data_IF_141209676570
#
_entry.id   IF_141209676570
#
_cell.length_a   1.000
_cell.length_b   1.000
_cell.length_c   1.000
_cell.angle_alpha   90.00
_cell.angle_beta   90.00
_cell.angle_gamma   90.00
#
_symmetry.space_group_name_H-M   'P 1'
#
loop_
_entity.id
_entity.type
_entity.pdbx_description
1 polymer ?
#
# COMPACT_ATOMS: atom_id res chain seq x y z
N UNK A 1 4.26 -14.85 4.60
CA UNK A 1 3.22 -15.76 4.22
C UNK A 1 2.40 -15.52 2.65
N UNK A 2 2.38 -16.46 1.61
CA UNK A 2 1.57 -16.25 0.26
C UNK A 2 0.77 -15.79 0.16
N UNK A 3 0.21 -13.93 0.14
CA UNK A 3 -1.38 -13.58 -0.16
C UNK A 3 -2.43 -14.16 -1.06
N UNK A 4 -3.08 -15.08 -0.77
CA UNK A 4 -4.25 -15.38 -1.70
C UNK A 4 -4.02 -17.10 -2.13
N UNK A 5 -2.75 -17.56 -1.79
CA UNK A 5 -2.39 -18.69 -2.34
C UNK A 5 -3.28 -20.02 -1.47
N UNK A 6 -3.36 -19.88 -0.46
CA UNK A 6 -4.29 -21.09 0.32
C UNK A 6 -5.16 -20.31 1.42
N UNK A 7 -6.73 -21.71 1.50
CA UNK A 7 -7.51 -21.02 2.06
C UNK A 7 -7.29 -20.89 3.96
N UNK A 8 -5.81 -21.32 4.36
CA UNK A 8 -5.43 -20.27 5.38
C UNK A 8 -5.64 -19.14 5.66
N UNK A 9 -4.93 -18.69 4.51
CA UNK A 9 -4.83 -17.03 4.40
C UNK A 9 -6.39 -16.12 3.90
N UNK A 10 -6.85 -17.24 3.41
CA UNK A 10 -8.31 -16.94 3.42
C UNK A 10 -9.23 -16.50 4.73
N UNK A 11 -8.98 -17.74 5.72
CA UNK A 11 -9.45 -17.69 7.20
C UNK A 11 -8.92 -16.80 8.12
N UNK A 12 -7.56 -16.32 8.12
CA UNK A 12 -6.71 -15.35 8.92
C UNK A 12 -7.44 -14.14 8.11
N UNK A 13 -7.61 -13.60 7.12
CA UNK A 13 -7.83 -12.22 6.52
C UNK A 13 -9.20 -12.44 6.84
N UNK A 14 -10.18 -13.23 6.85
CA UNK A 14 -11.48 -12.91 7.61
C UNK A 14 -11.88 -12.80 8.49
N UNK A 15 -10.71 -13.41 9.56
CA UNK A 15 -10.88 -13.60 11.09
C UNK A 15 -10.62 -11.85 11.67
N UNK A 16 -9.44 -11.67 11.07
CA UNK A 16 -8.64 -9.83 11.15
C UNK A 16 -9.86 -8.71 10.72
N UNK A 17 -10.92 -9.30 9.85
CA UNK A 17 -11.61 -8.34 9.00
C UNK A 17 -13.37 -8.60 10.06
N UNK A 18 -13.27 -9.47 10.84
CA UNK A 18 -14.30 -9.46 11.29
C UNK A 18 -14.93 -8.27 12.11
N UNK A 19 -14.23 -7.55 12.94
CA UNK A 19 -14.61 -6.39 13.65
C UNK A 19 -14.46 -5.28 12.57
N UNK A 20 -13.80 -5.22 11.60
CA UNK A 20 -14.42 -4.52 10.40
C UNK A 20 -15.98 -4.44 9.94
N UNK A 21 -15.83 -5.88 9.69
CA UNK A 21 -17.46 -6.34 9.10
C UNK A 21 -19.09 -5.66 10.33
N UNK A 22 -18.33 -5.93 11.49
CA UNK A 22 -18.94 -5.66 12.62
C UNK A 22 -19.55 -3.93 12.47
N UNK A 23 -18.39 -3.62 12.61
CA UNK A 23 -18.69 -2.09 12.54
C UNK A 23 -18.96 -1.73 11.78
N UNK A 24 -19.34 -1.93 10.07
CA UNK A 24 -19.62 -1.76 9.15
C UNK A 24 -21.27 -1.84 9.56
N UNK A 25 -21.49 -3.30 10.14
CA UNK A 25 -22.51 -3.47 10.25
C UNK A 25 -24.17 -1.81 10.98
N UNK A 26 -22.72 -1.36 11.73
CA UNK A 26 -23.37 -0.10 12.83
C UNK A 26 -23.32 1.27 12.18
N UNK A 27 -22.57 1.08 10.69
CA UNK A 27 -22.24 2.46 9.77
C UNK A 27 -21.07 2.85 10.63
N UNK A 28 -20.52 2.60 11.21
CA UNK A 28 -19.23 3.05 11.64
C UNK A 28 -17.82 2.62 11.09
N UNK A 29 -17.35 3.37 10.15
CA UNK A 29 -15.80 2.86 9.48
C UNK A 29 -14.88 3.25 11.05
N UNK A 30 -14.18 2.08 10.96
CA UNK A 30 -13.36 2.11 12.23
C UNK A 30 -12.29 2.30 11.59
N UNK A 31 -11.99 3.01 11.10
CA UNK A 31 -10.44 3.16 10.45
C UNK A 31 -9.51 2.79 11.00
N UNK A 32 -9.00 3.51 12.62
CA UNK A 32 -7.97 2.84 13.53
C UNK A 32 -7.79 0.82 13.05
N UNK A 33 -9.10 0.56 13.29
CA UNK A 33 -9.11 -1.10 13.09
C UNK A 33 -8.79 -1.40 11.58
N UNK A 34 -9.19 -0.67 10.49
CA UNK A 34 -8.06 -1.34 9.27
C UNK A 34 -7.01 -0.86 8.82
N UNK A 35 -6.08 -0.19 10.13
CA UNK A 35 -5.09 0.44 10.13
C UNK A 35 -4.15 -0.85 10.79
N UNK A 36 -4.91 -1.08 12.24
CA UNK A 36 -4.66 -2.29 12.70
C UNK A 36 -4.42 -3.45 11.61
N UNK A 37 -5.37 -4.10 11.20
CA UNK A 37 -6.01 -5.15 10.15
C UNK A 37 -4.65 -4.85 9.56
N UNK A 38 -4.49 -3.90 8.61
CA UNK A 38 -3.59 -4.16 7.91
C UNK A 38 -1.96 -3.74 8.61
N UNK A 39 -1.72 -3.55 9.86
CA UNK A 39 -0.21 -4.04 10.13
C UNK A 39 -0.12 -5.45 10.31
N UNK A 40 -1.30 -6.19 10.95
CA UNK A 40 -1.64 -7.15 11.29
C UNK A 40 -1.20 -8.45 10.03
N UNK A 41 -1.84 -7.72 9.52
CA UNK A 41 -2.02 -8.77 7.87
C UNK A 41 -0.66 -8.68 6.82
N UNK A 42 0.34 -7.06 7.07
CA UNK A 42 1.69 -7.24 6.81
C UNK A 42 2.99 -7.80 7.80
N UNK A 43 2.55 -8.20 8.92
CA UNK A 43 3.69 -8.85 9.50
C UNK A 43 3.11 -10.24 9.48
N UNK A 44 1.96 -10.42 8.69
CA UNK A 44 1.85 -12.61 8.43
C UNK A 44 2.32 -12.48 7.10
N UNK A 45 2.37 -11.44 6.51
CA UNK A 45 2.53 -11.75 4.74
C UNK A 45 4.07 -11.34 4.73
N UNK A 46 4.76 -10.64 5.06
CA UNK A 46 6.16 -10.57 5.49
C UNK A 46 6.98 -10.42 6.58
N UNK A 47 6.58 -12.03 7.14
CA UNK A 47 7.39 -12.15 7.93
C UNK A 47 8.56 -13.53 7.63
N UNK A 48 8.51 -13.36 6.35
CA UNK A 48 9.59 -13.77 5.36
C UNK A 48 11.27 -13.07 5.84
N UNK A 49 12.50 -14.09 6.32
CA UNK A 49 13.37 -13.45 6.81
C UNK A 49 14.56 -14.03 5.33
N UNK A 50 14.96 -13.09 4.74
CA UNK A 50 16.17 -13.31 3.43
C UNK A 50 17.84 -13.11 4.31
N UNK A 51 18.37 -14.46 4.05
CA UNK A 51 19.74 -14.20 4.02
C UNK A 51 20.64 -13.91 2.92
N UNK A 52 21.25 -12.62 3.23
CA UNK A 52 22.83 -11.61 2.33
C UNK A 52 23.19 -11.22 3.24
N UNK A 53 24.22 -11.48 2.09
CA UNK A 53 25.61 -11.17 2.16
C UNK A 53 26.35 -11.09 3.93
N UNK A 54 25.33 -12.18 4.45
CA UNK A 54 25.91 -12.75 6.04
C UNK A 54 24.72 -12.05 6.86
N UNK A 55 24.07 -11.23 6.44
CA UNK A 55 22.90 -10.63 7.20
C UNK A 55 21.73 -10.65 6.77
N UNK A 56 21.06 -11.78 8.08
CA UNK A 56 19.19 -11.89 8.25
C UNK A 56 18.23 -10.78 7.90
N UNK A 57 17.80 -10.02 6.66
CA UNK A 57 17.17 -8.93 6.61
C UNK A 57 15.69 -9.53 6.15
N UNK A 58 15.09 -8.81 7.49
CA UNK A 58 13.48 -9.57 7.18
C UNK A 58 12.84 -8.20 6.27
N UNK A 59 11.52 -9.05 5.53
CA UNK A 59 10.67 -7.85 4.45
C UNK A 59 10.45 -6.45 5.22
N UNK A 60 9.46 -6.69 6.56
CA UNK A 60 8.66 -5.90 6.92
C UNK A 60 9.24 -4.73 7.07
N UNK A 61 10.55 -4.18 8.19
CA UNK A 61 11.13 -3.36 8.29
C UNK A 61 11.66 -2.17 6.52
N UNK A 62 12.03 -3.38 5.93
CA UNK A 62 12.25 -2.54 4.54
C UNK A 62 11.41 -1.85 4.03
N UNK A 63 9.81 -2.53 3.79
CA UNK A 63 8.93 -2.08 3.96
C UNK A 63 8.16 -1.10 4.05
N UNK A 64 8.51 -0.87 5.63
CA UNK A 64 7.86 0.02 6.24
C UNK A 64 8.58 1.78 6.02
N UNK A 65 9.96 1.32 5.98
CA UNK A 65 11.14 2.67 5.68
C UNK A 65 10.90 2.89 4.67
N UNK A 66 10.25 2.36 3.29
CA UNK A 66 10.57 2.21 2.14
C UNK A 66 9.05 3.29 2.04
N UNK A 67 7.61 3.04 2.77
CA UNK A 67 6.79 3.67 2.60
C UNK A 67 7.20 4.70 3.55
N UNK A 68 7.33 5.17 4.88
CA UNK A 68 8.08 6.25 5.33
C UNK A 68 8.74 7.11 4.49
N UNK A 69 10.10 6.28 3.84
CA UNK A 69 10.57 7.18 3.07
C UNK A 69 9.65 8.08 1.62
N UNK A 70 8.85 6.86 0.90
CA UNK A 70 8.24 7.54 -0.27
C UNK A 70 7.09 8.68 0.30
N UNK A 71 6.73 8.89 1.89
CA UNK A 71 6.09 9.68 2.45
C UNK A 71 6.78 10.93 2.88
N UNK A 72 8.32 10.58 3.16
CA UNK A 72 9.06 12.31 2.93
C UNK A 72 9.12 12.58 1.93
N UNK A 73 9.51 12.02 0.76
CA UNK A 73 9.56 12.75 -0.42
C UNK A 73 8.29 12.94 -0.64
N UNK A 74 7.30 12.78 -0.72
CA UNK A 74 5.48 13.29 -1.24
C UNK A 74 5.66 14.71 -0.03
N UNK A 75 5.98 14.47 1.07
CA UNK A 75 6.34 15.64 1.99
C UNK A 75 7.23 16.94 1.40
N UNK A 76 8.05 16.42 1.61
CA UNK A 76 9.44 17.24 1.09
C UNK A 76 8.78 18.16 -0.66
N UNK A 77 8.31 17.29 -1.22
CA UNK A 77 8.17 17.52 -2.96
C UNK A 77 6.59 18.72 -2.99
N UNK A 78 5.91 18.36 -1.68
CA UNK A 78 4.34 19.32 -1.69
C UNK A 78 4.97 20.44 -1.13
N UNK A 79 6.15 20.50 -0.18
CA UNK A 79 6.85 21.84 0.25
C UNK A 79 7.62 22.78 -0.75
N UNK A 80 8.29 21.86 -1.37
CA UNK A 80 8.97 21.95 -2.57
C UNK A 80 7.88 23.08 -3.76
N UNK A 81 6.89 22.44 -4.08
CA UNK A 81 5.71 22.46 -5.29
C UNK A 81 5.29 23.90 -4.78
N UNK A 82 4.73 24.41 -3.54
CA UNK A 82 4.35 25.36 -2.75
C UNK A 82 4.91 26.78 -3.28
N UNK A 83 6.50 26.84 -3.54
CA UNK A 83 6.95 28.00 -4.15
C UNK A 83 6.90 27.52 -5.72
N UNK A 84 6.33 27.21 -6.34
CA UNK A 84 6.10 27.10 -7.92
C UNK A 84 6.53 26.32 -8.44
N UNK A 85 5.68 25.54 -9.73
CA UNK A 85 5.94 24.40 -10.72
C UNK A 85 7.16 24.49 -11.05
N UNK A 86 8.23 23.70 -10.87
CA UNK A 86 9.24 23.27 -11.98
C UNK A 86 9.72 21.71 -12.28
N UNK A 87 9.70 21.73 -13.45
CA UNK A 87 9.87 20.38 -14.29
C UNK A 87 11.19 20.27 -13.98
N UNK A 88 12.13 20.67 -13.19
CA UNK A 88 13.45 20.19 -13.09
C UNK A 88 13.55 19.36 -11.63
N UNK A 89 12.81 19.72 -11.02
CA UNK A 89 12.21 19.14 -9.90
C UNK A 89 11.42 17.97 -9.64
N UNK A 90 10.39 18.13 -10.64
CA UNK A 90 9.15 17.22 -10.50
C UNK A 90 9.96 15.86 -10.93
N UNK A 91 11.44 15.85 -12.60
CA UNK A 91 11.87 14.77 -12.84
C UNK A 91 12.71 14.22 -11.53
N UNK A 92 13.21 14.91 -10.93
CA UNK A 92 14.57 14.49 -10.19
C UNK A 92 13.62 13.91 -8.83
N UNK A 93 12.53 14.28 -8.49
CA UNK A 93 11.70 13.55 -7.75
C UNK A 93 11.26 12.21 -7.78
N UNK A 94 10.44 12.18 -9.15
CA UNK A 94 10.12 10.61 -10.27
C UNK A 94 11.52 10.09 -9.59
N UNK A 95 12.81 10.31 -10.17
CA UNK A 95 13.57 9.46 -10.37
C UNK A 95 14.09 9.16 -9.27
N UNK A 96 14.17 9.57 -7.59
CA UNK A 96 14.05 9.58 -6.49
C UNK A 96 12.92 8.43 -5.98
N UNK A 97 11.58 8.47 -6.45
CA UNK A 97 11.00 7.75 -6.20
C UNK A 97 10.97 6.46 -6.94
N UNK A 98 11.77 5.97 -8.45
CA UNK A 98 12.06 5.49 -8.83
C UNK A 98 12.98 4.26 -8.55
N UNK A 99 14.74 4.97 -7.67
CA UNK A 99 15.80 4.58 -7.40
C UNK A 99 15.34 3.62 -6.81
N UNK A 100 14.88 2.95 -5.53
CA UNK A 100 15.15 1.91 -4.81
C UNK A 100 14.20 0.57 -6.18
N UNK A 101 12.85 0.46 -6.97
CA UNK A 101 12.68 0.10 -7.51
C UNK A 101 13.82 0.03 -8.82
N UNK A 102 14.43 0.76 -9.64
CA UNK A 102 15.64 0.27 -10.40
C UNK A 102 16.31 -0.24 -10.05
N UNK A 103 16.95 -0.33 -8.25
CA UNK A 103 18.07 -0.82 -7.66
C UNK A 103 17.53 -2.20 -7.59
N UNK A 104 16.33 -2.36 -7.18
CA UNK A 104 16.05 -3.88 -7.20
C UNK A 104 15.81 -4.61 -8.38
N UNK A 105 15.52 -4.35 -9.26
CA UNK A 105 15.58 -4.53 -10.79
C UNK A 105 17.19 -4.93 -11.52
N UNK A 106 18.22 -4.21 -11.07
CA UNK A 106 19.28 -3.38 -11.81
C UNK A 106 20.43 -4.61 -10.65
N UNK A 107 20.66 -4.52 -9.29
CA UNK A 107 21.21 -4.96 -8.64
C UNK A 107 21.66 -6.66 -8.41
N UNK A 108 20.60 -7.23 -8.60
CA UNK A 108 20.74 -8.58 -8.65
C UNK A 108 21.32 -9.42 -9.50
N UNK A 109 21.54 -8.49 -11.05
CA UNK A 109 22.35 -9.15 -12.02
C UNK A 109 23.52 -9.08 -12.05
N UNK A 110 24.03 -8.39 -11.48
CA UNK A 110 25.70 -8.00 -10.65
C UNK A 110 25.84 -8.74 -9.65
N UNK A 111 24.94 -8.90 -8.52
CA UNK A 111 24.29 -9.34 -6.84
C UNK A 111 23.54 -10.19 -7.21
N UNK A 112 23.20 -11.56 -7.08
CA UNK A 112 22.30 -12.38 -6.97
C UNK A 112 21.98 -12.50 -5.48
N UNK A 113 22.63 -12.27 -4.45
CA UNK A 113 22.71 -12.99 -2.92
C UNK A 113 21.81 -11.13 -2.34
N UNK A 114 21.60 -10.41 -2.79
CA UNK A 114 21.19 -9.13 -2.74
C UNK A 114 19.79 -9.02 -2.01
N UNK A 115 19.92 -8.99 -0.70
CA UNK A 115 18.79 -9.18 0.35
C UNK A 115 17.83 -7.73 0.11
N UNK A 116 17.86 -6.78 -0.23
CA UNK A 116 16.87 -5.55 -0.20
C UNK A 116 15.78 -5.20 -0.93
N UNK A 117 14.87 -6.34 -1.17
CA UNK A 117 13.72 -6.44 -1.85
C UNK A 117 12.76 -7.48 -0.75
N UNK A 118 11.29 -6.68 -1.08
CA UNK A 118 10.46 -7.16 -0.37
C UNK A 118 8.99 -7.14 -1.70
N UNK A 119 8.27 -7.83 -1.64
CA UNK A 119 7.39 -8.52 -2.44
C UNK A 119 6.22 -7.17 -2.78
N UNK A 120 5.77 -6.85 -3.99
CA UNK A 120 4.91 -5.92 -4.29
C UNK A 120 5.54 -4.03 -4.21
N UNK A 121 7.10 -4.13 -3.92
CA UNK A 121 8.04 -2.73 -4.09
C UNK A 121 7.26 -1.54 -5.40
N UNK A 122 7.38 -2.66 -6.62
CA UNK A 122 6.82 -2.23 -7.85
C UNK A 122 5.47 -1.41 -7.44
N UNK A 123 4.61 -2.16 -6.82
CA UNK A 123 2.90 -1.65 -7.02
C UNK A 123 3.02 0.05 -5.43
N UNK A 124 3.86 -0.21 -4.62
CA UNK A 124 4.01 0.68 -3.77
C UNK A 124 4.94 2.46 -4.44
N UNK A 125 5.74 2.02 -5.54
CA UNK A 125 6.52 2.85 -6.41
C UNK A 125 5.19 3.21 -7.06
N UNK A 126 4.38 2.60 -8.14
CA UNK A 126 3.43 3.80 -8.70
C UNK A 126 2.08 4.43 -7.76
N UNK A 127 1.91 3.60 -7.07
CA UNK A 127 0.96 4.42 -6.25
C UNK A 127 2.19 5.97 -5.16
N UNK A 128 3.38 5.63 -5.39
CA UNK A 128 3.63 7.16 -4.86
C UNK A 128 3.99 8.14 -5.99
N UNK A 129 4.56 7.54 -7.45
CA UNK A 129 4.29 8.26 -8.07
C UNK A 129 2.73 9.00 -8.36
N UNK A 130 1.94 8.31 -8.86
CA UNK A 130 0.36 8.94 -8.75
C UNK A 130 0.45 9.74 -7.53
N UNK A 131 0.66 9.77 -6.17
CA UNK A 131 1.07 10.91 -5.39
C UNK A 131 1.91 12.46 -5.71
N UNK A 132 2.83 12.08 -6.30
CA UNK A 132 3.79 12.99 -6.67
C UNK A 132 3.13 13.75 -7.76
N UNK A 133 2.93 12.71 -9.20
CA UNK A 133 1.81 13.58 -10.12
C UNK A 133 1.06 14.35 -9.81
N UNK A 134 -0.01 13.81 -9.20
CA UNK A 134 -1.00 14.58 -8.29
C UNK A 134 -0.94 15.44 -7.68
N UNK A 135 0.20 15.83 -6.82
CA UNK A 135 0.82 17.15 -6.24
C UNK A 135 1.43 17.93 -7.42
N UNK A 136 2.09 17.68 -8.16
CA UNK A 136 2.37 18.44 -9.56
C UNK A 136 1.30 19.26 -9.79
N UNK A 137 0.44 18.38 -10.04
CA UNK A 137 -0.84 19.40 -11.30
C UNK A 137 -1.68 19.62 -10.35
N UNK A 138 -1.29 19.96 -8.98
CA UNK A 138 -2.30 20.94 -7.54
C UNK A 138 -3.99 19.76 -7.35
N UNK A 139 -3.54 19.01 -8.06
CA UNK A 139 -5.06 17.94 -7.38
C UNK A 139 -4.68 17.61 -6.24
N UNK A 140 -3.69 17.25 -5.51
CA UNK A 140 -3.39 16.69 -3.87
C UNK A 140 -2.73 17.90 -3.23
N UNK A 141 -3.31 18.38 -2.23
CA UNK A 141 -2.80 19.58 -1.87
C UNK A 141 -2.21 19.06 -0.31
N UNK A 142 -2.95 18.23 0.50
CA UNK A 142 -2.28 17.60 1.79
C UNK A 142 -1.78 16.05 1.32
N UNK A 143 -1.03 15.65 2.43
CA UNK A 143 -0.54 14.50 2.32
C UNK A 143 -0.20 13.93 3.41
N UNK A 144 -1.01 13.64 4.29
CA UNK A 144 -1.51 13.28 5.86
C UNK A 144 -0.77 11.64 5.99
N UNK A 145 -0.16 11.67 7.19
CA UNK A 145 0.57 10.45 7.15
C UNK A 145 -0.57 8.95 7.25
N UNK A 146 -1.53 9.42 8.09
CA UNK A 146 -1.99 7.84 8.13
C UNK A 146 -2.58 7.83 6.81
N UNK A 147 -4.00 8.70 5.96
CA UNK A 147 -4.50 8.32 4.48
C UNK A 147 -3.42 7.61 3.61
N UNK A 148 -1.93 8.57 4.01
CA UNK A 148 -0.89 8.75 2.99
C UNK A 148 -0.48 6.84 2.69
N UNK A 149 -0.34 6.40 4.52
CA UNK A 149 0.49 5.25 4.15
C UNK A 149 -0.37 3.91 4.25
N UNK A 150 -1.81 4.17 4.67
CA UNK A 150 -2.86 3.65 4.59
C UNK A 150 -3.01 3.13 3.10
N UNK A 151 -3.16 4.00 2.04
CA UNK A 151 -2.80 3.99 0.81
C UNK A 151 -1.59 3.36 0.27
N UNK A 152 -0.72 3.61 0.34
CA UNK A 152 0.54 2.65 0.12
C UNK A 152 0.61 1.46 0.74
N UNK A 153 -0.21 1.00 1.85
CA UNK A 153 0.50 -0.11 2.88
C UNK A 153 -0.90 -1.03 2.79
N UNK A 154 -2.09 -0.64 1.34
CA UNK A 154 -3.43 -1.07 2.35
C UNK A 154 -2.74 -2.53 1.61
N UNK A 155 -3.03 -3.84 2.36
CA UNK A 155 -2.67 -5.19 2.42
C UNK A 155 -3.06 -5.51 1.52
N UNK A 156 -4.49 -5.58 0.84
CA UNK A 156 -5.40 -6.38 0.38
C UNK A 156 -4.73 -6.24 -1.19
N UNK A 157 -4.03 -5.27 -1.74
CA UNK A 157 -3.69 -4.56 -2.88
C UNK A 157 -1.86 -4.51 -3.02
N UNK A 158 -1.24 -5.11 -1.95
CA UNK A 158 -0.28 -4.44 -1.69
C UNK A 158 0.99 -5.52 -2.51
N UNK A 159 0.62 -6.56 -3.08
CA UNK A 159 1.45 -7.82 -3.10
C UNK A 159 1.18 -7.32 -4.97
N UNK A 160 0.15 -7.62 -5.45
CA UNK A 160 -0.48 -7.37 -7.24
C UNK A 160 -1.64 -6.95 -7.79
N UNK A 161 -2.26 -6.09 -6.69
CA UNK A 161 -3.61 -6.00 -6.07
C UNK A 161 -3.89 -5.00 -7.34
N UNK A 162 -4.96 -4.46 -8.12
CA UNK A 162 -5.22 -2.82 -8.87
C UNK A 162 -4.49 -2.02 -8.55
N UNK A 163 -3.64 -1.06 -9.31
CA UNK A 163 -2.64 0.32 -9.21
C UNK A 163 -3.95 1.01 -8.77
N UNK A 164 -4.42 1.60 -7.60
CA UNK A 164 -5.40 2.44 -7.59
C UNK A 164 -4.96 4.53 -7.56
N UNK A 165 -5.72 5.31 -7.44
CA UNK A 165 -5.24 6.34 -7.31
C UNK A 165 -5.94 7.06 -5.99
N UNK A 166 -4.86 8.13 -5.48
CA UNK A 166 -4.54 8.52 -3.61
C UNK A 166 -5.81 9.00 -4.12
N UNK A 167 -6.22 10.18 -4.60
CA UNK A 167 -7.58 10.62 -4.53
C UNK A 167 -8.44 9.95 -4.18
N UNK A 168 -8.85 8.83 -5.60
CA UNK A 168 -10.42 7.89 -5.15
C UNK A 168 -9.98 7.40 -3.83
N UNK A 169 -8.85 6.75 -3.28
CA UNK A 169 -8.71 5.79 -2.31
C UNK A 169 -8.82 7.10 -1.29
N UNK A 170 -8.40 8.20 -0.89
CA UNK A 170 -8.49 8.98 0.44
C UNK A 170 -10.35 9.26 0.01
N UNK A 171 -10.70 9.37 -1.34
CA UNK A 171 -12.39 9.87 -0.97
C UNK A 171 -13.03 8.79 -0.44
N UNK A 172 -12.72 7.38 -0.72
CA UNK A 172 -13.25 6.16 0.16
C UNK A 172 -13.00 5.70 1.52
N UNK A 173 -11.68 6.03 1.87
CA UNK A 173 -11.10 6.63 3.12
C UNK A 173 -11.81 7.17 3.57
N UNK A 174 -12.44 8.34 3.46
CA UNK A 174 -12.73 9.50 3.98
C UNK A 174 -14.32 9.46 4.25
N UNK A 175 -14.95 8.69 3.32
CA UNK A 175 -16.65 8.43 2.96
C UNK A 175 -17.43 7.61 4.48
N UNK A 176 -18.24 7.77 4.75
CA UNK A 176 -19.42 7.40 5.56
C UNK A 176 -20.20 6.30 4.63
N UNK A 177 -20.45 5.24 4.89
CA UNK A 177 -20.97 4.37 3.43
C UNK A 177 -22.77 4.06 4.99
N UNK A 178 -24.12 3.71 3.94
CA UNK A 178 -24.86 3.67 4.72
C UNK A 178 -24.69 1.82 5.21
N UNK A 179 -25.92 1.57 5.75
CA UNK A 179 -25.82 0.33 5.87
C UNK A 179 -25.88 -1.20 4.56
N UNK A 180 -27.05 -0.19 3.65
CA UNK A 180 -27.61 -0.87 2.64
C UNK A 180 -26.22 -0.71 1.46
N UNK A 181 -25.28 0.67 1.66
CA UNK A 181 -24.44 0.33 0.69
C UNK A 181 -23.25 -0.76 1.14
N UNK A 182 -23.03 -0.62 2.09
CA UNK A 182 -22.05 -1.48 2.99
C UNK A 182 -22.52 -3.10 2.60
N UNK A 183 -23.73 -3.41 3.19
CA UNK A 183 -24.15 -4.56 2.51
C UNK A 183 -24.28 -5.30 1.00
N UNK A 184 -24.25 -4.19 0.25
CA UNK A 184 -24.57 -4.57 -1.51
C UNK A 184 -22.58 -4.28 -1.65
N UNK A 185 -21.76 -3.70 -1.05
CA UNK A 185 -20.38 -3.97 -0.79
C UNK A 185 -19.82 -5.23 -0.42
N UNK A 186 -20.43 -6.09 0.89
CA UNK A 186 -20.37 -7.21 1.05
C UNK A 186 -20.23 -8.28 0.21
N UNK A 187 -21.55 -8.04 -0.26
CA UNK A 187 -22.06 -9.35 -1.28
C UNK A 187 -21.55 -9.18 -2.48
N UNK A 188 -21.12 -8.25 -2.77
CA UNK A 188 -20.22 -8.08 -3.87
C UNK A 188 -18.89 -8.88 -3.66
N UNK A 189 -18.42 -8.35 -2.37
CA UNK A 189 -16.90 -8.94 -2.24
C UNK A 189 -16.81 -10.38 -1.63
N UNK A 190 -18.57 -11.31 -1.14
CA UNK A 190 -18.12 -12.45 -1.18
C UNK A 190 -18.60 -13.52 -2.58
N UNK A 191 -19.11 -12.57 -3.47
CA UNK A 191 -19.33 -13.13 -4.87
C UNK A 191 -18.01 -13.31 -5.48
N UNK A 192 -17.42 -12.20 -5.34
CA UNK A 192 -15.62 -12.25 -6.06
C UNK A 192 -15.14 -13.02 -5.01
N UNK A 193 -14.50 -13.53 -4.16
CA UNK A 193 -14.03 -14.40 -3.14
C UNK A 193 -14.57 -15.83 -4.14
N UNK A 194 -15.57 -16.00 -4.20
CA UNK A 194 -16.16 -17.59 -4.65
C UNK A 194 -15.54 -17.72 -5.61
N UNK A 195 -15.63 -16.55 -6.57
CA UNK A 195 -15.54 -16.92 -7.64
C UNK A 195 -13.98 -16.94 -8.23
N UNK A 196 -13.27 -16.20 -7.58
CA UNK A 196 -11.87 -16.50 -7.59
C UNK A 196 -11.14 -17.96 -6.83
N UNK A 197 -12.24 -18.55 -5.83
CA UNK A 197 -11.95 -20.08 -5.61
C UNK A 197 -12.39 -20.90 -7.40
N UNK A 198 -13.58 -20.34 -7.23
CA UNK A 198 -13.83 -21.35 -8.97
C UNK A 198 -12.51 -21.43 -10.31
N UNK A 199 -12.30 -19.97 -10.21
CA UNK A 199 -11.28 -20.15 -11.82
C UNK A 199 -10.08 -20.43 -11.11
#
# INVERSE_FOLDING_TARGET
MSPYTDFLYFGISLYVLIPALIAGLFKRAWRVWLVIATLIMLAIQYSTVHEGFGVAVSELPLLLGYAVLQWLIALAFLSLRAKGPNRAVLYFVLFLNLVPLLAAKFIPLFQPEYPFFFLGLSYITFRALDVTIGVQDGLIKEVKAIPYLSFLLFFPTISSGPIDRYRRFNEDWSRERTREQFLQDLDGGVHRIFTGFLY
#
